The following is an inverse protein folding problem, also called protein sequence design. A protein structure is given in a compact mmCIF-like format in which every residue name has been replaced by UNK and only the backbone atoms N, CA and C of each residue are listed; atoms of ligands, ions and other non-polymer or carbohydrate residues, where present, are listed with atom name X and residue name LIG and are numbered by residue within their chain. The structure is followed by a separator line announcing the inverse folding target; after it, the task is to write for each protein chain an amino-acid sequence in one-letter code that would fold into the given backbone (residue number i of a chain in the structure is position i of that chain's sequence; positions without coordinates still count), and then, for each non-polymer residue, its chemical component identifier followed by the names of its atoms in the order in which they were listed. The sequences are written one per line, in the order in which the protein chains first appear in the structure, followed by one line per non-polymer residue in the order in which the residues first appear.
data_IF_039098408213
#
_entry.id   IF_039098408213
#
_cell.length_a   1.000
_cell.length_b   1.000
_cell.length_c   1.000
_cell.angle_alpha   90.00
_cell.angle_beta   90.00
_cell.angle_gamma   90.00
#
_symmetry.space_group_name_H-M   'P 1'
#
loop_
_entity.id
_entity.type
_entity.pdbx_description
1 polymer ?
#
# COMPACT_ATOMS: atom_id res chain seq x y z
N UNK A 1 -7.01 -0.38 -19.57
CA UNK A 1 -6.08 -1.25 -18.76
C UNK A 1 -6.20 -0.22 -17.42
N UNK A 2 -6.35 -0.34 -16.76
CA UNK A 2 -5.91 0.54 -14.86
C UNK A 2 -4.58 0.61 -14.91
N UNK A 3 -4.02 1.36 -14.53
CA UNK A 3 -2.72 1.54 -14.25
C UNK A 3 -2.72 2.52 -12.74
N UNK A 4 -1.50 2.03 -11.97
CA UNK A 4 -1.37 2.86 -10.60
C UNK A 4 -1.59 3.93 -10.34
N UNK A 5 -1.27 4.82 -11.30
CA UNK A 5 -2.47 6.28 -11.51
C UNK A 5 -3.40 6.63 -11.49
N UNK A 6 -4.08 5.37 -11.81
CA UNK A 6 -5.47 5.59 -12.19
C UNK A 6 -6.06 5.37 -10.63
N UNK A 7 -5.43 3.85 -9.97
CA UNK A 7 -5.72 3.07 -8.81
C UNK A 7 -5.60 4.36 -7.93
N UNK A 8 -4.38 5.13 -7.44
CA UNK A 8 -4.20 5.99 -6.39
C UNK A 8 -5.13 7.54 -6.58
N UNK A 9 -5.81 8.09 -7.87
CA UNK A 9 -6.57 8.89 -8.28
C UNK A 9 -7.75 8.21 -7.45
N UNK A 10 -8.42 7.44 -7.32
CA UNK A 10 -9.66 7.07 -6.73
C UNK A 10 -9.44 6.35 -5.40
N UNK A 11 -8.73 6.76 -4.45
CA UNK A 11 -8.24 6.54 -3.11
C UNK A 11 -9.33 8.10 -2.65
N UNK A 12 -10.18 7.72 -1.72
CA UNK A 12 -10.96 9.17 -0.85
C UNK A 12 -10.17 9.34 0.21
N UNK A 13 -9.06 9.53 -0.16
CA UNK A 13 -8.18 10.65 0.66
C UNK A 13 -7.05 11.01 0.14
N UNK A 14 -6.58 12.26 0.14
CA UNK A 14 -5.46 12.92 -0.70
C UNK A 14 -4.03 11.93 -0.63
N UNK A 15 -3.22 11.85 -1.70
CA UNK A 15 -1.83 11.02 -1.28
C UNK A 15 -1.30 11.85 -0.41
N UNK A 16 -1.30 11.28 0.76
CA UNK A 16 -0.20 12.00 1.88
C UNK A 16 0.40 10.52 2.33
N UNK A 17 2.04 10.97 1.44
CA UNK A 17 3.09 9.88 2.06
C UNK A 17 2.63 9.91 3.89
N UNK A 18 2.33 8.94 4.74
CA UNK A 18 2.57 8.65 5.86
C UNK A 18 4.20 7.70 5.92
N UNK A 19 4.90 8.48 6.89
CA UNK A 19 6.24 7.96 7.22
C UNK A 19 6.65 8.16 8.51
N UNK A 20 7.95 7.25 9.30
CA UNK A 20 8.61 7.49 9.89
C UNK A 20 9.61 7.35 9.61
N UNK A 21 10.41 8.19 10.39
CA UNK A 21 12.18 8.14 10.36
C UNK A 21 12.97 6.56 10.98
N UNK A 22 13.77 6.21 10.59
CA UNK A 22 14.25 4.72 10.91
C UNK A 22 14.82 5.10 12.38
N UNK A 23 15.28 5.63 12.78
CA UNK A 23 15.38 6.28 14.27
C UNK A 23 14.35 6.11 15.11
N UNK A 24 13.17 6.51 15.06
CA UNK A 24 11.87 6.78 15.93
C UNK A 24 11.93 5.12 16.23
N UNK A 25 11.24 4.98 17.48
CA UNK A 25 10.54 3.95 17.97
C UNK A 25 9.39 3.38 17.66
N UNK A 26 9.13 1.76 17.25
CA UNK A 26 8.16 1.39 16.63
C UNK A 26 6.59 1.76 17.27
N UNK A 27 6.57 1.76 19.07
CA UNK A 27 5.22 2.60 19.41
C UNK A 27 4.87 3.57 18.41
N UNK A 28 5.64 4.63 17.85
CA UNK A 28 5.42 5.55 17.26
C UNK A 28 4.84 5.63 16.03
N UNK A 29 5.63 4.43 15.41
CA UNK A 29 4.70 4.02 13.87
C UNK A 29 3.33 3.36 14.09
N UNK A 30 3.36 2.75 15.38
CA UNK A 30 1.76 2.00 15.59
C UNK A 30 0.64 3.46 15.72
N UNK A 31 1.25 4.37 16.72
CA UNK A 31 0.49 5.43 16.75
C UNK A 31 0.02 5.89 15.82
N UNK A 32 1.09 5.92 15.09
CA UNK A 32 0.55 6.80 13.66
C UNK A 32 -0.34 6.00 12.64
N UNK A 33 -0.16 4.57 12.54
CA UNK A 33 -0.89 3.95 12.19
C UNK A 33 -2.38 4.04 12.44
N UNK A 34 -2.60 3.90 14.01
CA UNK A 34 -4.15 3.99 14.37
C UNK A 34 -4.78 5.24 13.83
N UNK A 35 -4.24 6.61 13.93
CA UNK A 35 -4.44 7.61 13.85
C UNK A 35 -4.82 7.77 12.66
N UNK A 36 -3.74 7.32 11.75
CA UNK A 36 -4.28 7.49 10.34
C UNK A 36 -5.02 6.28 9.15
N UNK A 37 -5.30 5.07 10.40
CA UNK A 37 -6.20 4.06 9.98
C UNK A 37 -5.73 3.32 8.61
N UNK A 38 -4.21 3.09 8.69
CA UNK A 38 -3.51 2.68 8.01
C UNK A 38 -2.56 1.17 8.54
N UNK A 39 -2.30 0.42 7.78
CA UNK A 39 -1.58 -1.05 8.05
C UNK A 39 -0.56 -1.10 7.81
N UNK A 40 0.78 0.28 7.12
CA UNK A 40 2.07 -0.11 6.58
C UNK A 40 2.10 1.69 6.48
N UNK A 41 3.28 1.61 6.88
CA UNK A 41 3.77 3.00 6.87
C UNK A 41 5.53 2.74 6.40
N UNK A 42 5.51 4.38 5.60
CA UNK A 42 7.03 4.10 5.23
C UNK A 42 8.05 4.34 5.56
N UNK A 43 9.28 4.15 5.78
CA UNK A 43 10.33 4.73 6.24
C UNK A 43 11.44 5.35 5.33
N UNK A 44 11.13 6.44 5.91
CA UNK A 44 11.84 7.80 5.34
C UNK A 44 13.02 8.70 5.74
N UNK A 45 14.17 8.86 4.90
CA UNK A 45 15.29 9.63 5.29
C UNK A 45 16.11 10.45 4.13
N UNK A 46 16.00 11.55 4.25
CA UNK A 46 16.32 12.60 3.83
C UNK A 46 15.93 12.05 2.11
N UNK A 47 14.54 12.04 2.27
CA UNK A 47 13.80 11.64 1.14
C UNK A 47 14.42 10.38 0.61
N UNK A 48 14.91 9.69 0.72
CA UNK A 48 15.07 8.08 0.73
C UNK A 48 14.25 6.90 1.23
N UNK A 49 13.60 6.43 0.35
CA UNK A 49 12.77 5.22 0.80
C UNK A 49 13.32 4.11 1.47
N UNK A 50 14.01 3.97 3.18
CA UNK A 50 15.04 3.01 3.32
C UNK A 50 13.88 1.71 3.61
N UNK A 51 12.42 1.59 3.58
CA UNK A 51 11.78 0.14 3.84
C UNK A 51 10.48 0.67 4.14
N UNK A 52 9.95 -0.79 4.53
CA UNK A 52 8.14 -0.36 5.34
C UNK A 52 8.49 -1.00 6.06
N UNK A 53 7.31 -0.44 7.08
CA UNK A 53 6.82 -0.99 8.42
C UNK A 53 5.69 -1.38 8.24
N UNK A 54 5.03 -2.76 8.17
CA UNK A 54 3.67 -3.20 8.42
C UNK A 54 3.14 -3.64 9.59
N UNK A 55 1.77 -3.61 9.99
CA UNK A 55 1.37 -4.50 11.39
C UNK A 55 2.09 -5.71 11.31
N UNK A 56 2.03 -6.72 10.27
CA UNK A 56 2.99 -8.00 10.52
C UNK A 56 3.96 -7.80 11.06
N UNK A 57 5.00 -7.12 10.41
CA UNK A 57 6.42 -6.84 10.87
C UNK A 57 6.89 -6.76 12.46
N UNK A 58 5.17 -6.06 12.89
CA UNK A 58 5.27 -5.36 14.96
C UNK A 58 4.92 -6.64 14.91
N UNK A 59 4.18 -7.40 14.15
CA UNK A 59 3.19 -8.27 15.27
C UNK A 59 4.11 -9.88 15.46
N UNK A 60 5.04 -9.89 14.34
CA UNK A 60 6.15 -11.44 14.44
C UNK A 60 7.26 -10.98 14.73
N UNK A 61 7.98 -9.97 14.22
CA UNK A 61 9.22 -9.42 14.91
C UNK A 61 9.52 -8.48 16.69
N UNK A 62 8.63 -7.79 17.52
CA UNK A 62 8.13 -7.46 18.37
C UNK A 62 7.74 -7.91 19.06
N UNK A 63 6.04 -8.29 18.81
CA UNK A 63 5.25 -8.73 19.79
C UNK A 63 5.62 -10.11 20.14
N UNK A 64 5.66 -10.93 19.03
CA UNK A 64 5.84 -12.31 18.92
C UNK A 64 7.19 -13.13 20.04
N UNK A 65 8.23 -12.24 20.00
CA UNK A 65 9.72 -13.00 20.59
C UNK A 65 9.93 -11.96 21.71
N UNK A 66 8.63 -10.98 22.13
CA UNK A 66 8.28 -10.62 23.69
C UNK A 66 9.17 -9.11 23.96
N UNK A 67 9.64 -8.23 22.43
CA UNK A 67 10.31 -7.10 22.67
C UNK A 67 9.35 -5.75 22.89
N UNK A 68 9.65 -4.89 23.48
CA UNK A 68 9.25 -3.46 23.94
C UNK A 68 9.04 -2.48 23.13
N UNK A 69 7.50 -1.96 21.84
CA UNK A 69 7.31 -1.74 21.16
C UNK A 69 8.72 0.05 21.19
N UNK A 70 8.35 0.10 22.60
CA UNK A 70 8.52 1.53 23.41
C UNK A 70 10.08 1.76 22.73
N UNK A 71 10.89 0.38 23.00
CA UNK A 71 12.13 0.52 22.90
C UNK A 71 12.85 0.30 21.83
N UNK A 72 12.32 -0.68 20.71
CA UNK A 72 12.04 -1.14 19.59
C UNK A 72 12.28 -0.28 18.57
N UNK A 73 13.80 0.08 17.62
CA UNK A 73 13.83 1.28 16.65
C UNK A 73 13.01 0.65 15.55
N UNK A 74 12.42 1.07 14.48
CA UNK A 74 12.05 0.93 13.36
C UNK A 74 12.77 0.38 12.58
N UNK A 75 13.91 0.82 12.24
CA UNK A 75 15.32 0.43 11.24
C UNK A 75 15.25 -1.15 11.57
N UNK A 76 15.60 -1.75 12.89
CA UNK A 76 15.34 -2.77 13.18
C UNK A 76 14.42 -4.05 12.95
N UNK A 77 13.46 -3.54 12.57
CA UNK A 77 11.91 -4.38 12.08
C UNK A 77 11.11 -4.27 10.70
N UNK A 78 11.97 -3.20 10.18
CA UNK A 78 11.16 -2.89 9.58
C UNK A 78 11.64 -3.70 7.88
N UNK A 79 11.26 -3.91 6.71
CA UNK A 79 11.50 -4.90 5.85
C UNK A 79 12.37 -3.80 4.82
N UNK A 80 13.22 -4.55 4.51
CA UNK A 80 14.27 -3.45 3.78
C UNK A 80 14.48 -3.45 2.26
N UNK A 81 14.68 -2.60 1.68
CA UNK A 81 14.44 -2.41 -0.16
C UNK A 81 13.25 -3.11 -0.43
N UNK A 82 12.46 -2.18 0.03
CA UNK A 82 11.07 -2.74 -0.47
C UNK A 82 10.83 -3.07 -1.95
N UNK A 83 9.97 -3.79 -2.27
CA UNK A 83 9.75 -3.77 -3.92
C UNK A 83 8.99 -2.68 -4.07
N UNK A 84 8.83 -1.83 -4.94
CA UNK A 84 8.42 -0.52 -5.32
C UNK A 84 7.74 -0.90 -6.87
N UNK A 85 6.72 0.17 -7.69
CA UNK A 85 6.09 0.64 -8.70
C UNK A 85 6.05 1.66 -9.05
N UNK A 86 5.67 1.87 -10.00
CA UNK A 86 5.68 2.82 -10.60
C UNK A 86 4.09 3.40 -11.31
N UNK A 87 3.75 4.49 -11.55
CA UNK A 87 2.50 5.53 -11.88
C UNK A 87 2.12 4.60 -13.19
N UNK A 88 2.92 4.53 -14.30
CA UNK A 88 2.70 4.29 -15.23
C UNK A 88 2.32 2.57 -15.56
N UNK A 89 2.99 2.03 -13.83
CA UNK A 89 2.78 -0.07 -14.43
C UNK A 89 1.11 -0.06 -14.06
N UNK A 90 0.88 -1.06 -14.78
CA UNK A 90 -0.28 -1.73 -14.82
C UNK A 90 -0.70 -2.90 -13.32
N UNK A 91 -2.00 -2.04 -12.96
CA UNK A 91 -2.01 -3.10 -11.46
C UNK A 91 -1.82 -3.84 -11.43
N UNK A 92 -2.17 -5.38 -12.75
CA UNK A 92 -1.85 -6.74 -13.09
C UNK A 92 -0.33 -6.96 -12.48
N UNK A 93 0.46 -5.89 -12.65
CA UNK A 93 2.18 -5.89 -12.36
C UNK A 93 1.44 -5.68 -10.80
N UNK A 94 0.90 -5.19 -10.11
CA UNK A 94 0.97 -5.17 -8.56
C UNK A 94 0.52 -6.47 -8.17
N UNK A 95 -0.71 -7.04 -8.81
CA UNK A 95 -0.85 -7.99 -8.65
C UNK A 95 0.08 -9.26 -8.20
N UNK A 96 0.34 -8.93 -9.48
CA UNK A 96 1.73 -10.29 -9.73
C UNK A 96 2.77 -9.90 -8.63
N UNK A 97 3.04 -9.26 -8.10
CA UNK A 97 4.14 -9.18 -7.23
C UNK A 97 3.72 -9.25 -5.74
N UNK A 98 2.35 -9.26 -5.64
CA UNK A 98 1.62 -9.44 -4.12
C UNK A 98 1.36 -10.87 -4.22
N UNK A 99 0.93 -11.56 -5.21
CA UNK A 99 0.25 -13.06 -4.90
C UNK A 99 2.22 -13.67 -5.20
N UNK A 100 3.16 -13.37 -5.83
CA UNK A 100 4.60 -13.80 -6.23
C UNK A 100 5.45 -13.82 -4.97
N UNK A 101 5.42 -12.98 -4.24
CA UNK A 101 6.34 -12.25 -3.07
C UNK A 101 5.23 -12.34 -1.82
N UNK A 102 4.13 -12.77 -1.53
CA UNK A 102 2.83 -12.08 -0.81
C UNK A 102 3.47 -11.06 -0.25
N UNK A 103 3.50 -9.73 -0.38
CA UNK A 103 3.65 -8.36 -0.57
C UNK A 103 2.00 -8.05 -0.33
N UNK A 104 1.55 -7.25 0.57
CA UNK A 104 0.11 -6.66 0.45
C UNK A 104 0.26 -5.09 0.46
N UNK A 105 1.50 -4.72 0.55
CA UNK A 105 1.51 -2.99 -0.11
C UNK A 105 2.96 -3.15 -0.39
N UNK A 106 2.56 -2.16 -1.66
CA UNK A 106 4.13 -1.44 -2.81
C UNK A 106 3.65 -0.25 -2.88
N UNK A 107 4.96 0.39 -2.62
CA UNK A 107 5.42 1.86 -2.22
C UNK A 107 5.35 2.11 -4.22
N UNK A 108 4.70 3.67 -4.24
CA UNK A 108 4.91 4.29 -5.30
C UNK A 108 5.78 4.76 -5.95
N UNK A 109 6.95 5.02 -6.74
CA UNK A 109 8.28 5.80 -6.87
C UNK A 109 8.37 6.32 -8.47
N UNK A 110 8.38 7.89 -8.26
CA UNK A 110 8.46 8.43 -9.37
C UNK A 110 9.49 9.15 -8.87
N UNK A 111 10.37 9.70 -10.29
CA UNK A 111 11.54 10.36 -10.22
C UNK A 111 12.35 10.12 -8.71
N UNK A 112 12.61 9.14 -8.02
CA UNK A 112 12.95 9.00 -6.64
C UNK A 112 12.41 9.29 -5.52
N UNK A 113 11.08 9.70 -5.83
CA UNK A 113 10.65 10.17 -4.91
C UNK A 113 8.82 9.60 -4.72
N UNK A 114 8.70 8.62 -3.15
CA UNK A 114 7.40 8.32 -3.17
C UNK A 114 6.24 9.15 -2.73
N UNK A 115 5.32 8.52 -4.15
CA UNK A 115 3.70 9.24 -4.55
C UNK A 115 3.01 8.89 -3.99
N UNK A 116 2.98 7.86 -3.60
CA UNK A 116 1.88 6.85 -2.89
C UNK A 116 1.88 5.23 -2.75
N UNK A 117 0.93 4.41 -1.77
CA UNK A 117 1.39 3.25 -1.55
C UNK A 117 -0.03 2.60 -2.27
N UNK A 118 0.33 1.20 -2.99
CA UNK A 118 -0.61 0.62 -3.36
C UNK A 118 -0.86 -0.58 -2.55
N UNK A 119 -2.16 -1.04 -2.31
CA UNK A 119 -2.31 -2.02 -1.21
C UNK A 119 -3.38 -3.04 -1.52
N UNK A 120 -3.11 -4.55 -1.59
CA UNK A 120 -4.04 -5.21 -1.74
C UNK A 120 -5.48 -5.01 -1.79
N UNK A 121 -6.07 -4.11 -0.92
CA UNK A 121 -7.46 -3.83 -0.41
C UNK A 121 -7.76 -2.72 -1.80
N UNK A 122 -6.82 -1.84 -2.35
CA UNK A 122 -6.85 -0.84 -3.62
C UNK A 122 -6.82 -2.28 -4.41
N UNK A 123 -6.36 -2.90 -4.70
CA UNK A 123 -6.17 -4.03 -5.88
C UNK A 123 -7.73 -4.00 -6.31
N UNK A 124 -8.34 -4.95 -4.98
CA UNK A 124 -9.46 -5.53 -4.83
C UNK A 124 -10.40 -5.14 -5.16
N UNK A 125 -10.96 -3.58 -4.45
CA UNK A 125 -11.26 -1.91 -5.04
C UNK A 125 -11.60 -1.86 -6.34
N UNK A 126 -10.70 -1.78 -7.00
CA UNK A 126 -10.49 -1.61 -8.14
C UNK A 126 -11.09 -2.35 -9.36
N UNK A 127 -11.12 -4.19 -8.73
CA UNK A 127 -11.00 -5.01 -9.67
C UNK A 127 -13.17 -5.16 -9.33
N UNK A 128 -13.54 -5.07 -8.47
CA UNK A 128 -14.98 -4.46 -7.83
C UNK A 128 -15.07 -3.50 -8.81
N UNK A 129 -14.81 -2.67 -9.27
CA UNK A 129 -14.84 -1.30 -9.83
C UNK A 129 -15.37 -1.92 -11.45
N UNK A 130 -14.55 -2.45 -11.70
CA UNK A 130 -14.13 -3.17 -12.91
C UNK A 130 -15.25 -3.98 -13.31
N UNK A 131 -15.28 -4.84 -12.55
CA UNK A 131 -16.34 -5.80 -12.99
C UNK A 131 -18.17 -4.78 -12.30
N UNK A 132 -18.06 -4.12 -11.66
CA UNK A 132 -19.16 -3.22 -11.80
C UNK A 132 -19.23 -2.68 -13.25
N UNK A 133 -18.55 -1.74 -13.66
CA UNK A 133 -19.17 -1.44 -15.22
C UNK A 133 -19.18 -2.38 -15.98
N UNK A 134 -18.48 -4.00 -16.33
CA UNK A 134 -19.19 -4.78 -17.26
C UNK A 134 -20.27 -4.75 -17.02
N UNK A 135 -21.16 -5.44 -15.98
CA UNK A 135 -22.17 -5.72 -15.19
C UNK A 135 -23.20 -4.58 -15.58
N UNK A 136 -22.74 -3.37 -15.68
CA UNK A 136 -23.48 -2.34 -16.38
C UNK A 136 -23.41 -2.11 -17.61
N UNK A 137 -22.25 -2.23 -18.35
CA UNK A 137 -22.41 -2.31 -20.12
C UNK A 137 -23.74 -3.32 -19.87
N UNK A 138 -23.04 -4.24 -19.86
CA UNK A 138 -23.89 -5.35 -20.29
C UNK A 138 -25.71 -5.52 -19.89
N UNK A 139 -25.76 -4.88 -19.13
CA UNK A 139 -27.26 -4.71 -18.52
C UNK A 139 -28.32 -3.28 -19.73
N UNK A 140 -27.38 -2.68 -19.97
CA UNK A 140 -27.28 -1.42 -20.91
C UNK A 140 -27.78 -1.81 -22.24
N UNK A 141 -26.79 -3.05 -22.79
CA UNK A 141 -26.71 -3.70 -23.89
C UNK A 141 -27.94 -4.80 -23.92
N UNK A 142 -28.33 -5.39 -23.17
CA UNK A 142 -29.80 -5.96 -22.99
C UNK A 142 -30.97 -4.87 -22.72
N UNK A 143 -31.18 -4.21 -22.08
CA UNK A 143 -32.01 -3.20 -21.88
C UNK A 143 -32.28 -2.58 -23.54
N UNK A 144 -31.17 -2.02 -23.88
CA UNK A 144 -31.48 -1.80 -25.22
C UNK A 144 -31.78 -2.78 -26.70
N UNK A 145 -31.83 -3.97 -26.43
CA UNK A 145 -32.03 -5.15 -27.20
C UNK A 145 -33.61 -5.88 -26.92
N UNK A 146 -34.03 -5.58 -25.54
CA UNK A 146 -35.34 -5.95 -25.04
C UNK A 146 -36.59 -5.74 -25.61
N UNK A 147 -36.41 -4.49 -26.12
CA UNK A 147 -37.75 -3.93 -26.47
C UNK A 147 -38.86 -4.36 -27.85
#
# INVERSE_FOLDING_TARGET
MTTVKTCLAQKPQPVVTISVGPDEKVVVALQLMRDKRVRAILVIKDDKLLGILTQGDCAIKVLLPGLDAKQVLVKDVMTVDPVTVKLQDPIEACTGLMASRNFRHLPVVEAGRVVGVISIGDVVKDSIRQMGQQIGFLETYIKGHSA
#
